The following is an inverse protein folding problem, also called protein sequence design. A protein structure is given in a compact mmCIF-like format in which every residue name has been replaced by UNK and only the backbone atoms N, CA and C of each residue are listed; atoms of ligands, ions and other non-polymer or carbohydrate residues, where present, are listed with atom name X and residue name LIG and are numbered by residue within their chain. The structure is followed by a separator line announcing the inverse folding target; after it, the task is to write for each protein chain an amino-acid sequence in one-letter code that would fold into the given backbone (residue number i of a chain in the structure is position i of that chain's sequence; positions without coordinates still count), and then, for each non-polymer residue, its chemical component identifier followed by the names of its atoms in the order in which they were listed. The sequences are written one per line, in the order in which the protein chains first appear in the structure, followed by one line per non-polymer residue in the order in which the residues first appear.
data_IF_205844993618
#
_entry.id   IF_205844993618
#
_cell.length_a   1.000
_cell.length_b   1.000
_cell.length_c   1.000
_cell.angle_alpha   90.00
_cell.angle_beta   90.00
_cell.angle_gamma   90.00
#
_symmetry.space_group_name_H-M   'P 1'
#
loop_
_entity.id
_entity.type
_entity.pdbx_description
1 polymer ?
#
# COMPACT_ATOMS: atom_id res chain seq x y z
N UNK A 1 -9.00 33.91 37.28
CA UNK A 1 -8.10 33.34 35.93
C UNK A 1 -8.48 32.86 35.00
N UNK A 2 -8.83 33.52 34.14
CA UNK A 2 -9.44 32.73 32.79
C UNK A 2 -8.38 32.00 32.48
N UNK A 3 -8.51 30.64 32.17
CA UNK A 3 -7.66 30.03 31.42
C UNK A 3 -8.06 29.86 30.02
N UNK A 4 -6.85 30.42 29.39
CA UNK A 4 -7.03 30.76 27.57
C UNK A 4 -6.50 29.52 27.13
N UNK A 5 -8.08 28.82 26.45
CA UNK A 5 -8.21 27.43 25.73
C UNK A 5 -8.82 27.68 24.75
N UNK A 6 -8.04 28.04 23.58
CA UNK A 6 -8.54 27.81 22.42
C UNK A 6 -8.24 26.46 22.25
N UNK A 7 -9.98 26.44 21.10
CA UNK A 7 -10.43 25.38 20.80
C UNK A 7 -10.54 25.73 18.93
N UNK A 8 -10.22 24.94 18.14
CA UNK A 8 -10.54 24.87 16.59
C UNK A 8 -11.88 24.65 16.47
N UNK A 9 -12.83 25.67 15.83
CA UNK A 9 -14.23 25.34 15.69
C UNK A 9 -14.51 24.16 14.52
N UNK A 10 -15.31 23.44 14.92
CA UNK A 10 -16.37 22.60 14.19
C UNK A 10 -16.12 22.72 12.81
N UNK A 11 -16.27 24.08 11.79
CA UNK A 11 -15.70 24.63 10.83
C UNK A 11 -14.82 24.30 10.07
N UNK A 12 -13.84 23.95 11.08
CA UNK A 12 -12.39 23.76 10.18
C UNK A 12 -12.93 22.12 9.92
N UNK A 13 -13.22 21.24 10.48
CA UNK A 13 -14.03 19.96 10.10
C UNK A 13 -14.33 19.84 9.26
N UNK A 14 -15.12 20.85 9.06
CA UNK A 14 -16.46 20.53 7.65
C UNK A 14 -15.55 21.20 6.40
N UNK A 15 -14.31 21.80 7.13
CA UNK A 15 -13.65 22.53 5.87
C UNK A 15 -12.59 21.44 4.92
N UNK A 16 -12.37 20.29 6.12
CA UNK A 16 -11.35 18.94 5.84
C UNK A 16 -12.07 18.23 5.43
N UNK A 17 -13.23 17.77 5.63
CA UNK A 17 -14.19 17.29 4.56
C UNK A 17 -14.32 17.34 3.32
N UNK A 18 -14.59 18.69 3.19
CA UNK A 18 -15.30 19.15 1.74
C UNK A 18 -13.51 18.89 0.82
N UNK A 19 -11.98 19.14 1.02
CA UNK A 19 -11.08 18.96 1.14
C UNK A 19 -11.24 17.92 0.74
N UNK A 20 -11.07 16.43 1.48
CA UNK A 20 -11.01 15.52 1.31
C UNK A 20 -12.08 14.76 -0.02
N UNK A 21 -13.34 15.08 0.30
CA UNK A 21 -14.23 14.92 -0.60
C UNK A 21 -14.24 15.26 -2.38
N UNK A 22 -13.28 16.47 -2.67
CA UNK A 22 -12.67 16.90 -3.64
C UNK A 22 -11.06 16.15 -4.37
N UNK A 23 -10.52 16.19 -3.26
CA UNK A 23 -8.95 15.21 -3.56
C UNK A 23 -9.18 14.02 -4.29
N UNK A 24 -8.85 13.82 -5.51
CA UNK A 24 -8.74 12.34 -6.11
C UNK A 24 -7.26 11.76 -5.65
N UNK A 25 -7.36 11.11 -4.82
CA UNK A 25 -6.05 10.30 -4.42
C UNK A 25 -5.74 9.89 -5.78
N UNK A 26 -5.67 9.48 -6.89
CA UNK A 26 -5.10 8.85 -8.22
C UNK A 26 -4.43 10.17 -8.81
N UNK A 27 -4.80 11.10 -8.47
CA UNK A 27 -4.64 12.79 -9.58
C UNK A 27 -3.59 12.83 -8.65
N UNK A 28 -3.70 12.98 -7.33
CA UNK A 28 -2.36 13.49 -6.43
C UNK A 28 -0.94 11.92 -6.57
N UNK A 29 -1.09 10.74 -6.72
CA UNK A 29 -0.50 9.92 -6.81
C UNK A 29 0.33 9.90 -8.10
N UNK A 30 -0.60 10.28 -9.09
CA UNK A 30 -0.16 9.70 -10.59
C UNK A 30 1.33 10.59 -10.68
N UNK A 31 2.34 11.68 -10.09
CA UNK A 31 3.24 12.08 -10.97
C UNK A 31 4.46 11.61 -9.96
N UNK A 32 4.28 11.01 -8.65
CA UNK A 32 5.07 9.75 -7.70
C UNK A 32 5.07 8.35 -8.99
N UNK A 33 4.06 8.18 -9.02
CA UNK A 33 4.23 6.59 -9.89
C UNK A 33 4.59 6.75 -10.84
N UNK A 34 4.87 7.77 -11.92
CA UNK A 34 5.58 8.01 -13.14
C UNK A 34 7.24 8.81 -13.02
N UNK A 35 7.37 8.95 -11.66
CA UNK A 35 8.75 9.29 -11.11
C UNK A 35 9.23 8.00 -11.07
N UNK A 36 8.98 7.12 -9.98
CA UNK A 36 8.59 6.02 -9.18
C UNK A 36 9.20 5.07 -10.58
N UNK A 37 7.91 4.82 -11.22
CA UNK A 37 8.77 3.66 -12.80
C UNK A 37 9.86 4.53 -13.54
N UNK A 38 10.00 5.51 -13.71
CA UNK A 38 11.03 5.88 -14.57
C UNK A 38 12.29 5.32 -13.63
N UNK A 39 12.49 5.50 -12.20
CA UNK A 39 13.93 5.20 -11.63
C UNK A 39 13.86 3.86 -11.41
N UNK A 40 12.66 3.09 -11.06
CA UNK A 40 12.61 1.29 -10.58
C UNK A 40 13.18 0.42 -12.46
N UNK A 41 12.76 1.40 -13.32
CA UNK A 41 12.32 0.80 -14.90
C UNK A 41 11.30 -0.39 -14.68
N UNK A 42 10.69 -0.43 -13.95
CA UNK A 42 9.23 -1.77 -13.51
C UNK A 42 7.57 -1.12 -13.41
N UNK A 43 6.65 -1.90 -13.38
CA UNK A 43 5.52 -1.59 -13.34
C UNK A 43 5.26 -1.14 -12.11
N UNK A 44 4.81 0.04 -11.61
CA UNK A 44 4.31 0.70 -10.10
C UNK A 44 2.94 0.97 -10.44
N UNK A 45 2.29 0.71 -8.93
CA UNK A 45 0.94 0.76 -8.53
C UNK A 45 0.61 1.21 -7.60
N UNK A 46 -0.71 2.18 -7.74
CA UNK A 46 -1.39 2.58 -6.68
C UNK A 46 -2.48 1.36 -6.61
N UNK A 47 -3.07 1.22 -5.21
CA UNK A 47 -3.55 0.24 -4.52
C UNK A 47 -4.51 0.64 -3.12
N UNK A 48 -5.98 0.96 -3.20
CA UNK A 48 -6.45 1.03 -2.04
C UNK A 48 -7.37 -0.37 -1.61
N UNK A 49 -7.80 -0.03 -0.61
CA UNK A 49 -8.94 -1.46 0.04
C UNK A 49 -10.92 -1.01 -0.68
N UNK A 50 -11.06 -2.07 -1.11
CA UNK A 50 -11.93 -2.19 -1.69
C UNK A 50 -13.23 -3.46 -1.34
N UNK A 51 -13.96 -3.23 -0.47
CA UNK A 51 -14.50 -4.40 0.23
C UNK A 51 -13.79 -5.47 0.52
N UNK A 52 -12.91 -5.32 1.58
CA UNK A 52 -11.56 -6.69 2.34
C UNK A 52 -11.09 -7.27 0.86
N UNK A 53 -10.81 -6.44 -0.35
CA UNK A 53 -9.88 -6.80 -1.21
C UNK A 53 -9.06 -5.80 -1.29
N UNK A 54 -7.74 -5.81 -2.30
CA UNK A 54 -7.16 -5.07 -2.97
C UNK A 54 -7.26 -4.19 -4.28
N UNK A 55 -7.71 -2.72 -4.88
CA UNK A 55 -8.32 -3.04 -5.71
C UNK A 55 -6.97 -1.61 -6.54
N UNK A 56 -6.44 -1.96 -8.13
CA UNK A 56 -5.38 -1.32 -8.63
C UNK A 56 -6.34 0.03 -8.62
N UNK A 57 -5.40 1.18 -8.23
CA UNK A 57 -6.57 2.34 -8.54
C UNK A 57 -5.89 2.93 -9.68
N UNK A 58 -4.72 2.93 -9.74
CA UNK A 58 -3.85 3.45 -10.85
C UNK A 58 -2.43 2.79 -11.17
N UNK A 59 -2.31 2.39 -12.38
CA UNK A 59 -1.17 1.69 -12.70
C UNK A 59 0.04 2.91 -13.58
N UNK A 60 1.39 2.63 -13.76
CA UNK A 60 2.48 3.28 -14.35
C UNK A 60 3.41 1.92 -14.75
N UNK A 61 3.10 1.71 -16.61
CA UNK A 61 4.46 0.49 -16.77
C UNK A 61 5.65 1.21 -16.57
N UNK A 62 6.60 -0.01 -16.38
CA UNK A 62 7.74 0.07 -16.82
C UNK A 62 8.18 0.53 -18.00
N UNK A 63 9.41 1.27 -18.29
CA UNK A 63 9.69 0.80 -20.00
C UNK A 63 9.82 0.20 -20.76
N UNK A 64 9.73 -0.10 -22.04
CA UNK A 64 9.07 -1.40 -22.87
C UNK A 64 9.82 -2.22 -22.61
N UNK A 65 9.28 -3.29 -21.94
CA UNK A 65 10.25 -4.94 -21.53
C UNK A 65 9.11 -5.83 -22.41
N UNK A 66 9.66 -6.76 -22.91
CA UNK A 66 8.71 -7.68 -23.80
C UNK A 66 7.91 -8.73 -22.30
N UNK A 67 8.73 -8.72 -21.63
CA UNK A 67 8.45 -9.71 -19.71
C UNK A 67 8.12 -8.44 -18.80
N UNK A 68 6.64 -8.39 -18.52
CA UNK A 68 6.31 -7.36 -17.94
C UNK A 68 4.93 -7.68 -16.12
N UNK A 69 5.21 -7.41 -15.21
CA UNK A 69 3.59 -7.86 -14.91
C UNK A 69 2.77 -6.88 -15.21
N UNK A 70 1.87 -7.36 -16.16
CA UNK A 70 0.43 -6.81 -16.08
C UNK A 70 -0.26 -6.38 -15.31
N UNK A 71 -0.45 -4.79 -15.10
CA UNK A 71 -1.47 -4.48 -14.07
C UNK A 71 -2.55 -4.14 -14.46
N UNK A 72 -4.08 -3.86 -13.93
CA UNK A 72 -5.31 -3.13 -14.75
C UNK A 72 -5.76 -2.32 -13.58
N UNK A 73 -6.46 -1.20 -13.64
CA UNK A 73 -6.83 -0.29 -13.24
C UNK A 73 -8.14 -0.71 -13.16
N UNK A 74 -8.70 -1.02 -11.60
CA UNK A 74 -9.69 -1.38 -11.12
C UNK A 74 -9.50 -3.42 -10.78
N UNK A 75 -8.74 -3.81 -11.24
CA UNK A 75 -8.12 -4.98 -10.85
C UNK A 75 -8.02 -5.69 -9.06
N UNK A 76 -8.46 -6.31 -8.88
CA UNK A 76 -8.81 -6.96 -7.45
C UNK A 76 -7.80 -8.00 -7.28
N UNK A 77 -7.35 -7.89 -5.88
CA UNK A 77 -7.04 -9.23 -5.19
C UNK A 77 -6.75 -9.45 -4.04
N UNK A 78 -6.65 -10.96 -2.91
CA UNK A 78 -6.77 -10.62 -2.12
C UNK A 78 -5.80 -10.36 -0.95
N UNK A 79 -6.12 -9.55 -0.05
CA UNK A 79 -4.95 -8.64 1.44
C UNK A 79 -3.87 -9.51 1.31
N UNK A 80 -4.58 -10.52 2.02
CA UNK A 80 -3.34 -11.52 2.67
C UNK A 80 -2.57 -11.82 1.16
N UNK A 81 -2.20 -12.15 0.01
CA UNK A 81 -1.74 -12.41 -0.81
C UNK A 81 -0.90 -11.23 -1.94
N UNK A 82 -0.87 -10.18 -1.55
CA UNK A 82 -0.09 -8.96 -1.98
C UNK A 82 0.22 -8.15 -0.82
N UNK A 83 1.47 -7.47 -1.53
CA UNK A 83 2.38 -6.41 -0.57
C UNK A 83 1.14 -5.35 -0.05
N UNK A 84 0.92 -4.43 -1.07
CA UNK A 84 -0.18 -3.52 -0.95
C UNK A 84 -1.17 -4.10 0.18
N UNK A 85 -1.73 -5.06 -0.04
CA UNK A 85 -2.81 -5.52 0.93
C UNK A 85 -2.42 -6.31 2.20
N UNK A 86 -1.58 -6.46 2.48
CA UNK A 86 -0.86 -6.70 3.76
C UNK A 86 -0.59 -5.29 4.45
N UNK A 87 0.14 -4.23 4.13
CA UNK A 87 -0.16 -3.14 4.03
C UNK A 87 -1.40 -2.45 4.82
N UNK A 88 -2.48 -2.82 4.33
CA UNK A 88 -4.02 -2.78 4.49
C UNK A 88 -4.08 -3.18 6.01
N UNK A 89 -3.60 -4.08 5.92
CA UNK A 89 -4.32 -5.47 7.51
C UNK A 89 -3.77 -4.80 8.15
N UNK A 90 -2.31 -3.82 8.25
CA UNK A 90 -2.19 -3.10 9.31
C UNK A 90 -2.91 -2.45 10.08
N UNK A 91 -3.96 -1.93 9.36
CA UNK A 91 -5.37 -1.05 10.06
C UNK A 91 -6.05 -1.99 10.92
N UNK A 92 -6.18 -3.36 10.54
CA UNK A 92 -7.18 -4.44 11.41
C UNK A 92 -6.87 -4.53 12.54
N UNK A 93 -7.78 -4.45 13.25
CA UNK A 93 -7.77 -4.97 14.63
C UNK A 93 -7.87 -6.68 14.53
N UNK A 94 -7.37 -7.22 15.82
CA UNK A 94 -7.62 -8.68 15.24
C UNK A 94 -8.80 -9.31 15.45
N UNK A 95 -10.09 -8.42 16.08
CA UNK A 95 -11.38 -8.82 15.68
C UNK A 95 -11.75 -8.90 14.12
N UNK A 96 -11.30 -7.67 13.46
CA UNK A 96 -11.15 -7.63 12.15
C UNK A 96 -10.90 -8.34 11.14
N UNK A 97 -9.57 -8.65 11.18
CA UNK A 97 -8.66 -9.64 10.90
C UNK A 97 -9.10 -11.05 10.71
N UNK A 98 -10.04 -11.10 12.28
CA UNK A 98 -10.48 -12.74 12.14
C UNK A 98 -11.79 -12.39 11.12
N UNK A 99 -12.71 -11.74 11.55
CA UNK A 99 -13.68 -11.50 10.10
C UNK A 99 -13.13 -11.98 8.92
N UNK A 100 -12.45 -10.68 8.49
CA UNK A 100 -11.58 -11.28 7.15
C UNK A 100 -11.36 -12.41 6.81
N UNK A 101 -10.46 -13.35 7.45
CA UNK A 101 -10.09 -14.56 7.37
C UNK A 101 -11.47 -15.28 7.04
N UNK A 102 -12.79 -14.98 8.08
CA UNK A 102 -13.79 -16.17 8.00
C UNK A 102 -14.57 -15.74 6.86
N UNK A 103 -15.03 -14.54 6.48
CA UNK A 103 -15.18 -14.04 4.96
C UNK A 103 -14.51 -14.70 3.79
N UNK A 104 -13.48 -13.71 3.97
CA UNK A 104 -12.63 -13.73 2.41
C UNK A 104 -11.88 -15.60 2.26
N UNK A 105 -11.40 -16.04 3.56
CA UNK A 105 -10.49 -16.87 3.44
C UNK A 105 -8.82 -16.64 3.68
N UNK A 106 -8.15 -17.42 3.48
CA UNK A 106 -6.59 -17.54 2.82
C UNK A 106 -7.03 -18.29 1.96
N UNK A 107 -6.94 -18.14 0.65
CA UNK A 107 -7.07 -19.09 -0.03
C UNK A 107 -5.75 -18.93 -0.78
N UNK A 108 -5.16 -20.36 -1.38
CA UNK A 108 -3.55 -20.34 -1.79
C UNK A 108 -3.94 -20.31 -2.99
N UNK A 109 -2.96 -19.18 -3.68
CA UNK A 109 -2.70 -18.79 -4.89
C UNK A 109 -1.66 -19.56 -5.87
N UNK A 110 -0.76 -19.84 -4.82
CA UNK A 110 0.65 -20.50 -5.13
C UNK A 110 1.24 -21.33 -4.02
N UNK A 111 2.11 -22.11 -4.35
CA UNK A 111 2.85 -22.80 -2.83
C UNK A 111 3.19 -21.57 -2.05
N UNK A 112 3.44 -20.16 -2.61
CA UNK A 112 4.08 -19.32 -1.51
C UNK A 112 3.35 -18.52 -0.69
N UNK A 113 1.76 -18.90 -0.87
CA UNK A 113 0.58 -17.87 -0.40
C UNK A 113 0.60 -18.66 1.13
N UNK A 114 0.43 -17.66 2.00
CA UNK A 114 0.26 -17.13 3.39
C UNK A 114 -1.32 -18.08 3.31
N UNK A 115 -1.32 -18.80 3.64
CA UNK A 115 -2.73 -19.82 4.04
C UNK A 115 -3.28 -19.80 5.18
N UNK A 116 -2.39 -19.60 6.71
CA UNK A 116 -2.82 -19.66 7.83
C UNK A 116 -2.35 -17.79 8.40
N UNK A 117 -3.38 -18.05 9.42
CA UNK A 117 -2.85 -16.48 10.37
C UNK A 117 -2.02 -16.35 10.83
N UNK A 118 -0.94 -17.59 11.19
CA UNK A 118 -0.09 -17.58 12.04
C UNK A 118 0.79 -16.74 11.02
N UNK A 119 0.78 -17.42 10.15
CA UNK A 119 1.83 -16.84 9.34
C UNK A 119 1.49 -15.36 8.51
N UNK A 120 0.66 -15.40 8.70
CA UNK A 120 0.04 -14.01 7.73
C UNK A 120 0.15 -12.78 9.13
N UNK A 121 -0.06 -13.15 10.25
CA UNK A 121 0.70 -12.16 11.69
C UNK A 121 1.98 -12.01 11.83
N UNK A 122 2.57 -12.90 11.09
CA UNK A 122 3.67 -12.89 11.42
C UNK A 122 4.59 -12.38 10.35
N UNK A 123 3.83 -12.06 9.27
CA UNK A 123 4.34 -11.72 8.30
C UNK A 123 3.63 -9.79 7.85
N UNK A 124 2.66 -9.78 8.59
CA UNK A 124 2.20 -8.39 9.32
C UNK A 124 3.56 -8.08 10.47
N UNK A 125 3.65 -8.09 11.46
CA UNK A 125 4.82 -7.76 12.47
C UNK A 125 6.23 -7.52 11.58
N UNK A 126 6.33 -8.34 11.01
CA UNK A 126 7.42 -8.30 10.41
C UNK A 126 7.51 -6.78 8.88
N UNK A 127 6.27 -6.70 8.82
CA UNK A 127 5.89 -5.31 8.06
C UNK A 127 6.15 -4.21 8.92
N UNK A 128 5.24 -4.28 10.22
CA UNK A 128 5.42 -3.08 11.18
C UNK A 128 6.87 -2.80 11.10
N UNK A 129 7.83 -3.76 11.49
CA UNK A 129 9.49 -3.62 12.10
C UNK A 129 10.17 -2.95 10.97
N UNK A 130 9.89 -3.09 9.55
CA UNK A 130 10.62 -2.97 8.91
C UNK A 130 10.35 -1.54 7.57
N UNK A 131 9.09 -1.10 8.07
CA UNK A 131 8.19 -0.70 7.26
C UNK A 131 7.87 -0.29 5.97
N UNK A 132 7.82 -1.68 5.46
CA UNK A 132 7.67 -1.69 3.68
C UNK A 132 7.48 -3.57 4.33
N UNK A 133 6.49 -3.66 2.17
CA UNK A 133 5.72 -5.08 2.64
C UNK A 133 6.85 -5.27 1.52
N UNK A 134 7.14 -6.80 1.55
CA UNK A 134 7.21 -7.83 0.40
C UNK A 134 6.02 -9.01 0.01
N UNK A 135 5.91 -9.43 -1.35
CA UNK A 135 5.79 -9.74 -2.09
C UNK A 135 6.55 -11.21 -2.78
N UNK A 136 6.63 -12.42 -2.51
CA UNK A 136 7.38 -13.15 -3.03
C UNK A 136 6.60 -14.54 -3.69
N UNK A 137 5.84 -13.89 -4.92
CA UNK A 137 5.47 -15.19 -5.51
C UNK A 137 3.92 -15.72 -4.43
N UNK A 138 3.33 -14.74 -3.84
CA UNK A 138 2.61 -14.97 -3.07
C UNK A 138 1.01 -15.08 -3.96
N UNK A 139 0.97 -14.43 -5.07
CA UNK A 139 0.24 -14.44 -6.13
C UNK A 139 0.14 -14.83 -7.28
N UNK A 140 0.91 -14.86 -8.00
CA UNK A 140 1.54 -15.00 -8.87
C UNK A 140 2.62 -15.69 -9.02
N UNK A 141 3.18 -16.91 -9.54
CA UNK A 141 4.52 -17.56 -10.05
C UNK A 141 5.38 -16.87 -10.89
N UNK A 142 6.35 -16.21 -10.47
CA UNK A 142 7.16 -15.77 -11.45
C UNK A 142 6.82 -13.89 -11.16
N UNK A 143 6.00 -13.37 -10.07
CA UNK A 143 5.57 -12.50 -10.13
C UNK A 143 6.87 -12.18 -8.29
N UNK A 144 7.17 -10.67 -7.70
CA UNK A 144 7.94 -10.15 -7.14
C UNK A 144 7.15 -8.83 -7.05
N UNK A 145 6.84 -8.13 -5.89
CA UNK A 145 6.97 -7.01 -5.66
C UNK A 145 7.40 -6.19 -3.76
N UNK A 146 7.39 -4.96 -4.14
CA UNK A 146 7.69 -4.42 -2.98
C UNK A 146 6.97 -3.03 -2.82
N UNK A 147 6.26 -2.76 -1.66
CA UNK A 147 5.03 -2.13 -1.43
C UNK A 147 5.74 -1.41 -0.26
N UNK A 148 5.27 0.04 -0.29
CA UNK A 148 5.24 0.73 0.88
C UNK A 148 3.58 1.80 1.04
N UNK A 149 3.45 2.02 2.70
CA UNK A 149 2.26 2.60 2.62
C UNK A 149 2.08 4.07 2.70
N UNK A 150 0.79 4.26 1.86
CA UNK A 150 0.25 5.64 1.90
C UNK A 150 -1.20 5.95 3.04
N UNK A 151 -0.65 6.90 3.83
CA UNK A 151 -0.88 7.50 4.76
C UNK A 151 -2.04 8.77 4.64
N UNK A 152 -2.91 9.08 5.54
CA UNK A 152 -3.63 10.15 5.43
C UNK A 152 -3.44 10.76 6.73
N UNK A 153 -4.44 12.22 6.50
CA UNK A 153 -3.50 13.15 7.82
C UNK A 153 -4.25 12.17 9.28
N UNK A 154 -5.04 11.13 9.44
CA UNK A 154 -4.98 10.80 10.67
C UNK A 154 -3.89 9.37 10.93
N UNK A 155 -2.73 9.15 9.88
CA UNK A 155 -1.95 8.11 10.00
C UNK A 155 -2.46 6.60 9.98
N UNK A 156 -3.37 6.71 9.43
CA UNK A 156 -3.97 5.62 8.66
C UNK A 156 -3.46 5.34 7.18
N UNK A 157 -3.16 3.95 7.14
CA UNK A 157 -2.84 3.16 5.70
C UNK A 157 -4.38 3.50 5.06
N UNK A 158 -4.30 4.55 4.03
CA UNK A 158 -5.40 4.64 2.77
C UNK A 158 -5.14 3.88 1.70
N UNK A 159 -4.30 3.46 1.27
CA UNK A 159 -3.33 2.96 0.61
C UNK A 159 -2.06 2.45 0.45
N UNK A 160 -1.78 1.76 -0.60
CA UNK A 160 -0.12 1.50 -0.73
C UNK A 160 0.67 1.61 -2.39
N UNK A 161 1.72 2.08 -2.47
CA UNK A 161 2.05 1.64 -4.20
C UNK A 161 3.54 0.67 -3.62
N UNK A 162 3.28 0.13 -5.11
CA UNK A 162 3.98 -1.18 -5.04
C UNK A 162 5.11 -0.91 -6.47
N UNK A 163 5.73 -1.49 -6.35
CA UNK A 163 6.34 -1.68 -7.50
C UNK A 163 6.99 -3.02 -8.10
N UNK A 164 6.52 -3.54 -9.30
CA UNK A 164 6.16 -4.85 -9.45
C UNK A 164 7.01 -5.35 -10.52
N UNK A 165 7.44 -6.43 -10.54
CA UNK A 165 8.43 -6.96 -11.79
C UNK A 165 8.47 -8.84 -12.07
N UNK A 166 8.79 -9.73 -12.87
CA UNK A 166 9.59 -10.54 -13.08
C UNK A 166 10.50 -10.90 -12.30
N UNK A 167 10.36 -12.19 -11.78
CA UNK A 167 11.25 -12.94 -10.80
C UNK A 167 12.37 -12.86 -11.41
N UNK A 168 12.80 -12.44 -12.50
CA UNK A 168 14.33 -12.95 -13.39
C UNK A 168 14.74 -11.18 -13.30
N UNK A 169 14.28 -9.97 -12.97
CA UNK A 169 14.55 -9.12 -12.55
C UNK A 169 14.42 -8.43 -10.91
N UNK A 170 13.32 -9.38 -10.57
CA UNK A 170 13.13 -9.07 -8.82
C UNK A 170 13.89 -9.94 -8.37
N UNK A 171 15.10 -9.66 -7.97
CA UNK A 171 15.70 -10.34 -7.12
C UNK A 171 15.32 -10.40 -5.41
N UNK A 172 15.62 -11.14 -4.91
CA UNK A 172 15.06 -10.47 -3.49
C UNK A 172 15.77 -9.21 -2.93
N UNK A 173 17.44 -9.47 -3.18
CA UNK A 173 18.00 -8.11 -2.88
C UNK A 173 17.75 -6.95 -3.60
N UNK A 174 17.16 -7.22 -5.04
CA UNK A 174 16.97 -5.83 -5.59
C UNK A 174 15.52 -5.49 -5.14
N UNK A 175 14.56 -5.99 -4.52
CA UNK A 175 13.71 -5.70 -4.04
C UNK A 175 13.88 -4.84 -2.51
N UNK A 176 14.71 -5.66 -1.74
CA UNK A 176 15.13 -4.80 -0.26
C UNK A 176 16.22 -3.50 -0.55
N UNK A 177 17.33 -3.37 -2.49
CA UNK A 177 17.56 -2.31 -2.55
C UNK A 177 16.58 -1.18 -2.93
N UNK A 178 15.37 -1.68 -3.55
CA UNK A 178 14.09 -0.47 -3.80
C UNK A 178 13.35 -0.13 -2.93
N UNK A 179 13.49 -1.06 -1.55
CA UNK A 179 12.41 -0.93 -0.33
C UNK A 179 12.56 0.79 0.11
N UNK A 180 14.26 1.40 -0.12
CA UNK A 180 13.74 2.85 0.55
C UNK A 180 13.24 3.62 -0.42
N UNK A 181 13.74 3.66 -1.75
CA UNK A 181 13.02 4.46 -2.91
C UNK A 181 11.38 4.42 -2.30
N UNK A 182 10.88 3.31 -2.44
CA UNK A 182 9.68 3.10 -2.41
C UNK A 182 8.61 3.76 -1.45
N UNK A 183 9.71 3.64 -0.44
CA UNK A 183 9.08 4.31 1.11
C UNK A 183 9.17 5.75 0.70
N UNK A 184 10.34 6.50 0.80
CA UNK A 184 10.66 7.83 0.03
C UNK A 184 9.12 8.42 -0.62
N UNK A 185 8.89 7.22 -1.83
CA UNK A 185 7.85 8.38 -2.46
C UNK A 185 6.40 7.65 -1.86
N UNK A 186 6.34 6.58 -1.05
CA UNK A 186 4.99 6.73 -0.14
C UNK A 186 4.77 7.53 0.74
N UNK A 187 5.73 8.41 1.29
CA UNK A 187 5.99 8.84 2.72
C UNK A 187 5.72 10.55 1.41
N UNK A 188 6.43 11.07 0.57
CA UNK A 188 6.00 12.08 -0.03
C UNK A 188 4.44 12.19 -0.48
N UNK A 189 3.97 11.21 -1.06
CA UNK A 189 2.81 11.02 -1.64
C UNK A 189 1.94 11.49 -0.18
N UNK A 190 2.25 10.65 0.60
CA UNK A 190 1.46 10.29 2.19
C UNK A 190 1.55 12.50 3.11
N UNK A 191 2.67 12.96 2.66
CA UNK A 191 2.62 14.43 3.12
C UNK A 191 2.14 15.33 1.96
N UNK A 192 1.96 14.93 1.11
CA UNK A 192 0.47 15.49 -0.08
C UNK A 192 -1.03 15.67 0.40
N UNK A 193 -1.24 14.50 1.34
CA UNK A 193 -2.22 13.76 1.69
C UNK A 193 -2.46 14.10 3.13
N UNK A 194 -1.19 15.25 3.85
CA UNK A 194 -1.60 15.79 5.11
C UNK A 194 -1.37 15.13 6.20
N UNK A 195 -0.56 13.93 5.89
CA UNK A 195 0.05 13.32 6.80
C UNK A 195 1.41 13.97 7.61
N UNK A 196 1.31 14.11 8.45
CA UNK A 196 2.74 14.56 9.40
C UNK A 196 3.07 13.71 10.57
N UNK A 197 3.85 13.22 10.58
CA UNK A 197 4.49 12.66 11.89
C UNK A 197 4.51 13.58 13.11
N UNK A 198 3.47 13.49 13.75
CA UNK A 198 3.38 14.42 15.55
C UNK A 198 4.57 13.45 15.90
N UNK A 199 5.50 14.80 16.58
CA UNK A 199 6.76 13.95 17.25
C UNK A 199 6.03 13.84 18.93
N UNK A 200 6.15 12.64 19.21
CA UNK A 200 5.17 12.04 20.55
C UNK A 200 5.71 13.00 21.92
#
# INVERSE_FOLDING_TARGET
PCTQHYSLSLRFARLGCLVSEQTNMRDVARPFLAELAQRCQETVCLWCEAEMEVECTDVVDGPDGILMVSQRVGARAPLHATGAGKLLLLNYSNQKLNEYIAVKGLRALTPHTLVTREALVNSLEMIRSRGYALEDEERELGARCVAAPVRDYSGRIVGGISVSGPTTRMSRARLEALAPLVMDMAAELSRRLAYEEWPE
#
